data_IF_544888382177
#
_entry.id   IF_544888382177
#
_cell.length_a   1.000
_cell.length_b   1.000
_cell.length_c   1.000
_cell.angle_alpha   90.00
_cell.angle_beta   90.00
_cell.angle_gamma   90.00
#
_symmetry.space_group_name_H-M   'P 1'
#
loop_
_entity.id
_entity.type
_entity.pdbx_description
1 polymer ?
#
# COMPACT_ATOMS: atom_id res chain seq x y z
N UNK A 1 -3.29 12.58 9.74
CA UNK A 1 -3.59 12.19 8.31
C UNK A 1 -2.90 12.53 7.26
N UNK A 2 -1.82 13.60 7.65
CA UNK A 2 -0.98 14.16 6.23
C UNK A 2 0.24 13.03 5.62
N UNK A 3 0.83 12.39 7.51
CA UNK A 3 2.03 11.27 7.51
C UNK A 3 1.79 10.37 6.68
N UNK A 4 0.18 9.77 6.68
CA UNK A 4 -0.08 8.58 5.96
C UNK A 4 0.21 8.50 4.79
N UNK A 5 -0.57 9.75 4.29
CA UNK A 5 -0.30 10.12 2.95
C UNK A 5 0.58 10.01 2.34
N UNK A 6 1.60 10.85 2.62
CA UNK A 6 3.02 11.17 1.92
C UNK A 6 3.92 9.92 2.40
N UNK A 7 4.21 8.75 3.10
CA UNK A 7 4.91 7.53 3.19
C UNK A 7 4.01 6.65 1.65
N UNK A 8 2.53 6.67 2.00
CA UNK A 8 2.35 5.89 0.49
C UNK A 8 2.47 6.54 -1.03
N UNK A 9 2.54 7.42 -0.74
CA UNK A 9 2.68 8.50 -1.96
C UNK A 9 4.52 8.26 -2.25
N UNK A 10 5.44 8.30 -1.58
CA UNK A 10 6.86 8.08 -1.71
C UNK A 10 6.94 6.19 -1.99
N UNK A 11 6.16 5.54 -1.67
CA UNK A 11 6.13 3.98 -1.98
C UNK A 11 5.39 3.71 -3.20
N UNK A 12 4.49 4.40 -3.86
CA UNK A 12 3.91 4.50 -5.21
C UNK A 12 4.66 4.95 -6.28
N UNK A 13 5.75 5.92 -5.93
CA UNK A 13 6.72 6.15 -6.53
C UNK A 13 7.89 5.99 -7.16
N UNK A 14 7.90 4.83 -5.71
CA UNK A 14 9.27 4.03 -5.81
C UNK A 14 10.46 4.86 -5.41
N UNK A 15 10.22 5.92 -4.73
CA UNK A 15 11.12 6.82 -4.02
C UNK A 15 11.48 6.66 -2.61
N UNK A 16 12.91 5.70 -2.68
CA UNK A 16 13.37 5.07 -0.95
C UNK A 16 13.00 6.43 -0.21
N UNK A 17 12.31 6.17 1.08
CA UNK A 17 11.96 7.16 2.05
C UNK A 17 12.92 6.84 3.04
N UNK A 18 13.67 8.67 3.22
CA UNK A 18 14.10 8.57 4.44
C UNK A 18 13.34 8.46 5.73
N UNK A 19 14.29 7.66 6.78
CA UNK A 19 13.37 7.91 7.87
C UNK A 19 13.49 8.74 8.78
N UNK A 20 14.13 10.07 8.52
CA UNK A 20 14.02 11.18 9.18
C UNK A 20 12.92 12.38 9.05
N UNK A 21 11.98 12.31 9.62
CA UNK A 21 10.69 13.42 9.19
C UNK A 21 11.35 14.65 8.98
N UNK A 22 10.86 15.02 7.56
CA UNK A 22 11.02 16.12 7.22
C UNK A 22 10.46 17.33 7.74
N UNK A 23 11.07 18.53 7.83
CA UNK A 23 10.65 19.44 8.80
C UNK A 23 9.45 20.54 8.27
N UNK A 24 8.61 20.48 8.95
CA UNK A 24 6.98 21.17 8.00
C UNK A 24 6.12 21.35 9.64
N UNK A 25 5.15 22.39 9.51
CA UNK A 25 4.39 23.55 10.20
C UNK A 25 3.74 22.50 11.42
N UNK A 26 3.31 20.89 11.43
CA UNK A 26 3.11 20.34 12.31
C UNK A 26 4.34 19.26 12.95
N UNK A 27 5.36 19.64 12.98
CA UNK A 27 6.85 18.79 13.16
C UNK A 27 6.68 18.84 14.73
N UNK A 28 6.07 19.86 15.65
CA UNK A 28 6.16 19.55 17.35
C UNK A 28 5.17 18.79 17.92
N UNK A 29 4.03 18.15 16.84
CA UNK A 29 3.14 16.97 17.12
C UNK A 29 3.67 15.78 17.69
N UNK A 30 5.13 15.30 17.39
CA UNK A 30 5.69 14.22 16.87
C UNK A 30 6.44 13.87 17.80
N UNK A 31 6.77 15.08 18.75
CA UNK A 31 7.85 14.87 19.76
C UNK A 31 7.57 14.46 21.42
N UNK A 32 7.91 13.89 21.99
CA UNK A 32 9.63 13.76 22.31
C UNK A 32 10.62 12.48 21.81
N UNK A 33 9.58 11.69 22.03
CA UNK A 33 10.20 10.15 22.20
C UNK A 33 10.49 9.83 20.28
N UNK A 34 9.91 10.07 19.29
CA UNK A 34 10.20 9.90 18.35
C UNK A 34 10.24 10.10 16.87
N UNK A 35 11.02 11.18 16.70
CA UNK A 35 11.42 11.94 15.22
C UNK A 35 11.35 11.03 14.20
N UNK A 36 11.63 9.67 14.16
CA UNK A 36 11.67 9.06 12.91
C UNK A 36 10.38 8.57 12.24
N UNK A 37 9.93 8.31 11.70
CA UNK A 37 9.29 7.92 10.53
C UNK A 37 8.97 6.69 10.79
N UNK A 38 9.58 5.97 10.97
CA UNK A 38 9.21 4.42 11.51
C UNK A 38 9.22 4.45 12.63
N UNK A 39 7.85 3.75 13.31
CA UNK A 39 7.44 3.66 14.73
C UNK A 39 7.77 2.23 15.08
N UNK A 40 8.26 2.34 16.32
CA UNK A 40 8.60 0.93 16.54
C UNK A 40 7.56 0.27 17.31
N UNK A 41 7.56 -1.21 16.59
CA UNK A 41 6.70 -2.21 17.22
C UNK A 41 6.13 -2.10 19.07
N UNK A 42 4.82 -2.05 18.90
CA UNK A 42 4.04 -1.86 20.74
C UNK A 42 4.35 -3.27 21.19
N UNK A 43 4.90 -3.25 22.38
CA UNK A 43 4.53 -4.37 23.30
C UNK A 43 3.62 -5.27 23.58
N UNK A 44 2.32 -4.61 22.45
CA UNK A 44 0.72 -5.58 22.46
C UNK A 44 1.00 -6.76 21.43
N UNK A 45 0.61 -7.69 22.54
CA UNK A 45 0.15 -9.34 22.15
C UNK A 45 0.07 -9.33 21.06
N UNK A 46 0.72 -9.98 19.87
CA UNK A 46 -0.06 -10.59 18.59
C UNK A 46 -0.97 -11.68 19.13
N UNK A 47 -2.36 -11.36 18.50
CA UNK A 47 -3.44 -12.33 18.52
C UNK A 47 -3.58 -13.81 17.15
N UNK A 48 -2.48 -13.16 16.26
CA UNK A 48 -2.84 -13.30 14.83
C UNK A 48 -1.84 -14.99 14.95
N UNK A 49 -2.65 -16.16 15.52
CA UNK A 49 -1.50 -17.14 15.38
C UNK A 49 -1.42 -17.94 14.02
N UNK A 50 -0.13 -18.36 13.43
CA UNK A 50 -0.06 -18.97 11.89
C UNK A 50 -0.54 -19.75 11.71
N UNK A 51 -1.41 -21.00 12.52
CA UNK A 51 -2.74 -21.50 12.19
C UNK A 51 -4.57 -20.76 11.66
N UNK A 52 -4.62 -19.79 12.39
CA UNK A 52 -5.23 -19.19 12.08
C UNK A 52 -5.12 -18.49 10.71
N UNK A 53 -4.17 -17.64 10.64
CA UNK A 53 -3.85 -16.94 9.43
C UNK A 53 -3.54 -17.94 7.80
N UNK A 54 -2.91 -19.02 8.37
CA UNK A 54 -3.84 -20.21 7.40
C UNK A 54 -4.92 -20.38 6.75
N UNK A 55 -5.68 -20.86 7.95
CA UNK A 55 -6.97 -21.17 7.77
C UNK A 55 -7.93 -19.96 6.93
N UNK A 56 -7.72 -19.08 7.12
CA UNK A 56 -8.11 -17.53 6.62
C UNK A 56 -7.47 -17.55 5.18
N UNK A 57 -6.37 -17.84 4.96
CA UNK A 57 -5.69 -17.56 3.48
C UNK A 57 -6.55 -18.65 2.87
N UNK A 58 -6.82 -19.98 3.06
CA UNK A 58 -7.21 -20.88 2.52
C UNK A 58 -8.49 -20.99 1.45
N UNK A 59 -9.09 -20.26 2.85
CA UNK A 59 -10.79 -19.69 2.44
C UNK A 59 -10.71 -18.77 1.52
N UNK A 60 -9.83 -17.49 1.40
CA UNK A 60 -10.13 -16.53 0.52
C UNK A 60 -9.22 -17.03 -0.50
N UNK A 61 -8.57 -17.89 -0.67
CA UNK A 61 -8.54 -18.92 -1.72
C UNK A 61 -9.48 -19.60 -2.27
N UNK A 62 -9.92 -20.26 -1.88
CA UNK A 62 -11.30 -21.21 -2.10
C UNK A 62 -12.28 -20.41 -2.99
N UNK A 63 -12.90 -19.08 -2.05
CA UNK A 63 -13.75 -18.00 -2.58
C UNK A 63 -12.57 -17.58 -4.05
N UNK A 64 -11.70 -16.89 -4.17
CA UNK A 64 -11.25 -16.14 -5.13
C UNK A 64 -11.13 -17.26 -6.56
N UNK A 65 -11.34 -18.78 -6.32
CA UNK A 65 -11.01 -19.97 -7.50
C UNK A 65 -12.43 -19.90 -7.89
N UNK A 66 -13.63 -19.50 -7.28
CA UNK A 66 -15.15 -19.13 -7.45
C UNK A 66 -15.48 -18.62 -7.89
N UNK A 67 -14.99 -17.35 -7.91
CA UNK A 67 -15.20 -16.20 -8.60
C UNK A 67 -14.82 -16.55 -9.92
N UNK A 68 -15.63 -16.03 -11.19
CA UNK A 68 -15.88 -16.45 -12.27
C UNK A 68 -14.64 -15.21 -13.01
N UNK A 69 -13.71 -16.09 -13.67
CA UNK A 69 -12.79 -15.42 -14.29
C UNK A 69 -13.09 -14.36 -15.11
N UNK A 70 -13.24 -13.10 -15.15
CA UNK A 70 -12.97 -12.17 -16.07
C UNK A 70 -13.01 -12.65 -17.55
N UNK A 71 -14.65 -13.09 -18.53
CA UNK A 71 -14.19 -13.57 -19.52
C UNK A 71 -13.03 -12.83 -20.44
N UNK A 72 -11.97 -13.51 -20.91
CA UNK A 72 -11.03 -13.88 -21.83
C UNK A 72 -11.71 -12.03 -22.46
N UNK A 73 -11.45 -11.50 -21.93
CA UNK A 73 -11.31 -10.09 -22.63
C UNK A 73 -10.10 -10.03 -23.60
N UNK A 74 -10.50 -10.05 -24.77
CA UNK A 74 -9.46 -9.70 -25.89
C UNK A 74 -8.99 -8.22 -25.60
N UNK A 75 -7.79 -8.19 -25.80
CA UNK A 75 -6.95 -6.93 -25.07
C UNK A 75 -7.21 -6.43 -26.53
N UNK A 76 -8.43 -5.14 -26.37
CA UNK A 76 -8.62 -4.01 -27.55
C UNK A 76 -7.11 -3.22 -27.89
N UNK A 77 -6.48 -3.93 -28.42
CA UNK A 77 -5.07 -2.78 -29.13
C UNK A 77 -5.60 -1.71 -29.23
N UNK A 78 -5.02 -1.00 -28.27
CA UNK A 78 -5.04 0.91 -28.80
C UNK A 78 -5.29 1.18 -29.90
N UNK A 79 -6.10 1.60 -30.60
CA UNK A 79 -6.85 2.45 -32.05
C UNK A 79 -5.43 3.06 -31.96
N UNK A 80 -4.67 3.15 -33.47
CA UNK A 80 -3.64 4.22 -33.90
C UNK A 80 -4.01 5.47 -33.49
N UNK A 81 -3.16 5.74 -32.69
CA UNK A 81 -2.77 7.67 -32.79
C UNK A 81 -3.04 8.22 -33.89
N UNK A 82 -3.95 8.69 -34.47
CA UNK A 82 -4.44 9.59 -35.80
C UNK A 82 -3.71 10.53 -35.39
N UNK A 83 -2.21 10.66 -35.95
CA UNK A 83 -1.51 11.58 -36.27
C UNK A 83 -2.00 12.00 -37.43
N UNK A 84 -2.83 13.26 -37.37
CA UNK A 84 -3.26 14.72 -38.67
C UNK A 84 -4.80 15.30 -38.26
N UNK A 85 -4.54 16.22 -38.41
CA UNK A 85 -4.13 17.41 -38.89
C UNK A 85 -5.05 18.22 -38.89
N UNK A 86 -3.84 19.70 -39.64
CA UNK A 86 -4.44 20.83 -39.41
C UNK A 86 -4.07 21.90 -38.47
#
# INVERSE_FOLDING_TARGET
MLLVVGVMRQVLLGIEVDDKMPQHEYYEYFGPDYYTLHVAPSYMENKNSCPLLDDIRAKLLDYLSKLQHALSIQFQKKPPDTASRG
#
